data_IF_956074758141
#
_entry.id   IF_956074758141
#
_cell.length_a   1.000
_cell.length_b   1.000
_cell.length_c   1.000
_cell.angle_alpha   90.00
_cell.angle_beta   90.00
_cell.angle_gamma   90.00
#
_symmetry.space_group_name_H-M   'P 1'
#
loop_
_entity.id
_entity.type
_entity.pdbx_description
1 polymer ?
#
# COMPACT_ATOMS: atom_id res chain seq x y z
N UNK A 1 -35.84 -2.92 -34.24
CA UNK A 1 -36.90 -2.35 -33.64
C UNK A 1 -37.41 -2.90 -32.40
N UNK A 2 -37.60 -1.67 -31.15
CA UNK A 2 -38.08 -1.55 -29.85
C UNK A 2 -37.23 -2.43 -29.02
N UNK A 3 -37.21 -2.42 -27.83
CA UNK A 3 -36.75 -0.90 -27.18
C UNK A 3 -36.28 -1.21 -25.81
N UNK A 4 -35.81 -0.65 -24.82
CA UNK A 4 -35.38 -0.36 -23.45
C UNK A 4 -36.57 -0.52 -22.91
N UNK A 5 -36.53 -1.83 -21.77
CA UNK A 5 -36.79 -1.88 -20.43
C UNK A 5 -36.76 -3.08 -19.41
N UNK A 6 -35.58 -3.14 -18.78
CA UNK A 6 -35.47 -2.87 -17.33
C UNK A 6 -34.29 -2.65 -16.46
N UNK A 7 -33.97 -1.60 -16.33
CA UNK A 7 -33.19 -1.19 -15.40
C UNK A 7 -33.96 -0.63 -14.62
N UNK A 8 -34.57 -1.04 -13.50
CA UNK A 8 -35.17 -0.79 -12.01
C UNK A 8 -35.48 -2.10 -11.15
N UNK A 9 -35.08 -1.90 -9.40
CA UNK A 9 -35.48 -2.94 -8.88
C UNK A 9 -34.55 -3.55 -8.57
N UNK A 10 -34.12 -3.80 -7.12
CA UNK A 10 -33.79 -3.38 -5.99
C UNK A 10 -32.34 -2.82 -5.47
N UNK A 11 -32.06 -1.68 -5.57
CA UNK A 11 -30.32 -1.20 -5.12
C UNK A 11 -30.85 -0.13 -3.66
N UNK A 12 -30.64 -1.06 -2.54
CA UNK A 12 -31.27 -0.19 -1.25
C UNK A 12 -29.93 0.10 -0.94
N UNK A 13 -29.85 1.68 -0.93
CA UNK A 13 -29.17 2.95 -0.16
C UNK A 13 -29.55 2.69 1.29
N UNK A 14 -28.98 1.90 2.22
CA UNK A 14 -28.89 2.21 3.58
C UNK A 14 -27.72 2.44 3.87
N UNK A 15 -27.32 3.70 4.72
CA UNK A 15 -26.60 3.92 5.77
C UNK A 15 -25.56 4.26 5.06
N UNK A 16 -25.18 4.93 3.71
CA UNK A 16 -23.70 5.37 3.81
C UNK A 16 -22.78 3.83 2.95
N UNK A 17 -23.47 2.70 2.62
CA UNK A 17 -22.80 1.54 2.84
C UNK A 17 -23.53 0.66 1.22
N UNK A 18 -22.65 0.20 0.31
CA UNK A 18 -23.10 -0.90 -0.50
C UNK A 18 -22.77 -2.21 0.07
N UNK A 19 -23.96 -3.25 -0.24
CA UNK A 19 -24.22 -4.42 0.36
C UNK A 19 -24.43 -5.18 -1.19
N UNK A 20 -23.77 -5.98 -1.05
CA UNK A 20 -23.49 -6.74 -2.35
C UNK A 20 -24.20 -8.43 -1.61
N UNK A 21 -24.46 -9.23 -2.53
CA UNK A 21 -24.85 -10.52 -2.11
C UNK A 21 -24.56 -11.72 -3.18
N UNK A 22 -23.80 -12.37 -2.22
CA UNK A 22 -22.99 -13.63 -2.81
C UNK A 22 -24.51 -14.76 -3.35
N UNK A 23 -25.19 -14.54 -2.96
CA UNK A 23 -26.38 -14.98 -3.69
C UNK A 23 -27.48 -14.48 -3.80
N UNK A 24 -28.25 -14.61 -5.04
CA UNK A 24 -29.60 -13.86 -4.88
C UNK A 24 -30.45 -15.18 -4.13
N UNK A 25 -31.12 -14.60 -3.34
CA UNK A 25 -32.31 -15.25 -2.74
C UNK A 25 -33.33 -15.90 -3.78
N UNK A 26 -33.56 -15.12 -4.97
CA UNK A 26 -34.56 -15.66 -5.63
C UNK A 26 -34.10 -16.82 -7.02
N UNK A 27 -32.35 -16.04 -7.54
CA UNK A 27 -32.00 -16.60 -8.65
C UNK A 27 -30.57 -17.72 -8.29
N UNK A 28 -30.14 -17.32 -7.07
CA UNK A 28 -28.97 -18.31 -7.08
C UNK A 28 -27.82 -18.10 -7.77
N UNK A 29 -27.60 -16.79 -8.26
CA UNK A 29 -26.21 -16.07 -8.87
C UNK A 29 -25.69 -15.75 -7.70
N UNK A 30 -24.19 -15.64 -8.37
CA UNK A 30 -23.36 -15.18 -7.67
C UNK A 30 -23.02 -13.76 -8.50
N UNK A 31 -23.02 -12.70 -7.26
CA UNK A 31 -22.47 -11.26 -7.79
C UNK A 31 -21.16 -10.96 -7.99
N UNK A 32 -20.55 -10.60 -8.82
CA UNK A 32 -19.50 -9.90 -9.65
C UNK A 32 -18.54 -9.10 -8.47
N UNK A 33 -18.78 -9.26 -7.16
CA UNK A 33 -18.45 -8.52 -6.52
C UNK A 33 -16.57 -7.93 -6.92
N UNK A 34 -16.10 -8.22 -7.37
CA UNK A 34 -14.04 -7.67 -7.73
C UNK A 34 -14.76 -6.87 -9.03
N UNK A 35 -15.61 -6.91 -9.96
CA UNK A 35 -15.89 -6.13 -10.94
C UNK A 35 -16.70 -4.52 -10.17
N UNK A 36 -17.94 -5.07 -9.29
CA UNK A 36 -18.20 -3.54 -8.28
C UNK A 36 -17.13 -2.75 -7.46
N UNK A 37 -16.11 -4.22 -6.85
CA UNK A 37 -14.67 -2.97 -6.06
C UNK A 37 -14.21 -2.27 -6.92
N UNK A 38 -14.05 -2.86 -8.27
CA UNK A 38 -12.93 -2.25 -9.20
C UNK A 38 -13.57 -1.12 -9.63
N UNK A 39 -14.69 -0.92 -10.04
CA UNK A 39 -15.64 0.30 -10.45
C UNK A 39 -15.73 1.30 -9.29
N UNK A 40 -15.81 0.93 -8.08
CA UNK A 40 -16.08 1.88 -6.71
C UNK A 40 -14.92 2.44 -6.34
N UNK A 41 -14.12 1.81 -6.51
CA UNK A 41 -12.14 2.61 -6.58
C UNK A 41 -12.33 3.80 -7.56
N UNK A 42 -13.05 3.57 -8.73
CA UNK A 42 -12.64 4.78 -9.41
C UNK A 42 -13.71 5.77 -9.29
N UNK A 43 -14.59 5.12 -8.92
CA UNK A 43 -15.76 6.83 -8.26
C UNK A 43 -15.25 6.97 -6.82
N UNK A 44 -14.75 6.17 -6.13
CA UNK A 44 -14.35 6.84 -4.63
C UNK A 44 -13.25 7.85 -5.04
N UNK A 45 -12.31 7.37 -6.08
CA UNK A 45 -11.83 8.07 -6.77
C UNK A 45 -11.84 9.72 -7.19
N UNK A 46 -13.08 9.74 -7.94
CA UNK A 46 -13.40 10.76 -8.74
C UNK A 46 -14.19 11.68 -8.07
N UNK A 47 -14.45 11.08 -7.23
CA UNK A 47 -15.52 12.08 -5.94
C UNK A 47 -14.94 12.72 -4.78
N UNK A 48 -13.90 11.95 -4.49
CA UNK A 48 -13.45 11.97 -3.07
C UNK A 48 -14.25 11.18 -2.08
N UNK A 49 -14.81 10.28 -2.48
CA UNK A 49 -15.53 9.40 -1.48
C UNK A 49 -14.91 8.53 -0.76
N UNK A 50 -15.09 7.83 0.51
CA UNK A 50 -14.55 6.27 0.85
C UNK A 50 -15.96 5.62 0.89
N UNK A 51 -16.77 4.67 0.14
CA UNK A 51 -17.71 3.59 0.27
C UNK A 51 -16.98 3.24 0.54
N UNK A 52 -17.09 1.92 1.66
CA UNK A 52 -17.06 1.04 2.01
C UNK A 52 -17.85 -0.30 1.68
N UNK A 53 -17.53 -1.65 0.87
CA UNK A 53 -18.36 -2.54 0.34
C UNK A 53 -18.52 -3.64 1.44
N UNK A 54 -20.05 -4.11 1.93
CA UNK A 54 -20.49 -5.22 2.92
C UNK A 54 -20.39 -6.00 2.06
N UNK A 55 -20.47 -7.62 2.10
CA UNK A 55 -20.38 -8.34 0.90
C UNK A 55 -21.38 -9.61 1.97
N UNK A 56 -22.49 -9.94 1.86
CA UNK A 56 -23.60 -10.47 2.59
C UNK A 56 -23.47 -12.36 1.94
N UNK A 57 -22.45 -13.15 2.66
CA UNK A 57 -21.60 -13.95 2.23
C UNK A 57 -23.22 -15.34 3.12
N UNK A 58 -24.34 -14.77 3.44
CA UNK A 58 -24.94 -16.03 4.18
C UNK A 58 -24.98 -17.56 3.99
N UNK A 59 -25.04 -17.69 2.64
CA UNK A 59 -25.18 -19.11 2.34
C UNK A 59 -24.27 -19.56 1.41
N UNK A 60 -23.80 -18.50 0.07
CA UNK A 60 -22.45 -18.40 -0.72
C UNK A 60 -21.50 -18.55 -0.01
N UNK A 61 -20.99 -18.13 1.07
CA UNK A 61 -19.64 -18.28 1.72
C UNK A 61 -19.02 -19.20 2.19
N UNK A 62 -20.10 -20.54 2.49
CA UNK A 62 -19.84 -21.65 2.42
C UNK A 62 -20.37 -22.80 1.13
N UNK A 63 -20.89 -21.88 0.36
CA UNK A 63 -20.33 -22.78 -1.31
C UNK A 63 -19.59 -22.82 -1.93
N UNK A 64 -18.94 -21.30 -2.53
CA UNK A 64 -17.95 -20.78 -3.30
C UNK A 64 -16.40 -21.17 -2.78
N UNK A 65 -16.28 -21.47 -1.92
CA UNK A 65 -14.82 -21.53 -1.28
C UNK A 65 -14.80 -22.73 -2.22
N UNK A 66 -15.12 -23.94 -2.06
CA UNK A 66 -15.63 -25.30 -2.39
C UNK A 66 -15.83 -25.89 -3.80
N UNK A 67 -16.97 -25.05 -4.79
CA UNK A 67 -17.49 -25.27 -5.48
C UNK A 67 -16.72 -24.58 -7.01
N UNK A 68 -16.49 -23.32 -6.41
CA UNK A 68 -15.78 -21.94 -7.02
C UNK A 68 -14.66 -21.07 -6.55
N UNK A 69 -13.78 -22.42 -6.05
CA UNK A 69 -12.47 -21.61 -5.67
C UNK A 69 -11.77 -20.26 -6.08
N UNK A 70 -11.86 -19.91 -7.58
CA UNK A 70 -11.28 -19.31 -8.31
C UNK A 70 -12.31 -17.92 -8.56
N UNK A 71 -13.45 -17.78 -7.68
CA UNK A 71 -14.65 -16.79 -7.34
C UNK A 71 -13.64 -15.87 -6.46
N UNK A 72 -12.86 -14.83 -7.00
CA UNK A 72 -12.79 -13.57 -5.84
C UNK A 72 -13.92 -13.02 -5.19
N UNK A 73 -14.36 -13.43 -4.31
CA UNK A 73 -15.65 -12.50 -3.54
C UNK A 73 -15.17 -12.71 -2.05
N UNK A 74 -14.63 -13.10 -1.24
CA UNK A 74 -13.99 -12.53 0.22
C UNK A 74 -13.05 -12.43 0.84
N UNK A 75 -12.14 -12.73 1.85
CA UNK A 75 -11.18 -12.43 2.19
C UNK A 75 -10.23 -13.05 1.32
N UNK A 76 -9.97 -14.16 0.36
CA UNK A 76 -9.06 -14.31 -0.75
C UNK A 76 -8.46 -13.25 -1.42
N UNK A 77 -9.64 -12.24 -1.81
CA UNK A 77 -9.09 -11.15 -2.64
C UNK A 77 -8.49 -10.49 -1.72
N UNK A 78 -8.62 -10.11 -0.52
CA UNK A 78 -8.12 -9.32 0.29
C UNK A 78 -6.45 -10.00 0.53
N UNK A 79 -6.57 -11.05 0.26
CA UNK A 79 -5.40 -12.13 0.83
C UNK A 79 -4.58 -11.78 -0.31
N UNK A 80 -4.99 -11.76 -1.31
CA UNK A 80 -4.35 -11.79 -2.77
C UNK A 80 -3.59 -10.48 -2.62
N UNK A 81 -4.54 -9.58 -2.51
CA UNK A 81 -3.57 -7.90 -2.44
C UNK A 81 -2.84 -7.94 -1.27
N UNK A 82 -2.82 -8.21 0.13
CA UNK A 82 -2.11 -8.32 1.12
C UNK A 82 -0.97 -9.26 0.99
N UNK A 83 -0.69 -10.00 0.21
CA UNK A 83 0.08 -10.71 0.19
C UNK A 83 1.15 -9.99 -1.30
N UNK A 84 0.51 -9.83 -2.06
CA UNK A 84 1.48 -8.68 -2.92
C UNK A 84 2.04 -7.37 -2.40
N UNK A 85 1.47 -7.04 -1.45
CA UNK A 85 2.01 -5.87 -0.63
C UNK A 85 3.12 -6.60 0.11
N UNK A 86 2.97 -7.50 1.09
CA UNK A 86 4.08 -8.06 1.70
C UNK A 86 5.79 -8.33 1.04
N UNK A 87 5.02 -8.97 -0.39
CA UNK A 87 5.93 -9.91 -1.46
C UNK A 87 7.10 -8.40 -1.52
N UNK A 88 6.19 -7.40 -2.27
CA UNK A 88 6.56 -5.80 -2.85
C UNK A 88 7.72 -5.29 -1.42
N UNK A 89 7.09 -5.01 -0.16
CA UNK A 89 7.82 -4.66 0.74
C UNK A 89 9.00 -5.58 0.89
N UNK A 90 8.78 -6.63 1.27
CA UNK A 90 9.59 -7.55 1.27
C UNK A 90 10.87 -7.09 -0.09
N UNK A 91 10.47 -7.63 -0.57
CA UNK A 91 11.31 -6.78 -1.93
C UNK A 91 12.23 -5.59 -1.97
N UNK A 92 11.55 -3.95 -1.42
CA UNK A 92 12.51 -3.28 -1.09
C UNK A 92 12.98 -3.34 0.08
N UNK A 93 12.97 -3.94 1.61
CA UNK A 93 13.45 -4.21 2.49
C UNK A 93 14.60 -4.57 1.63
N UNK A 94 14.62 -5.97 0.94
CA UNK A 94 15.98 -6.55 0.52
C UNK A 94 16.33 -5.28 -0.27
N UNK A 95 16.16 -4.74 -0.99
CA UNK A 95 17.05 -3.73 -2.32
C UNK A 95 17.57 -3.06 -1.33
N UNK A 96 17.35 -2.27 -0.67
CA UNK A 96 17.75 -1.65 0.56
C UNK A 96 18.80 -1.41 1.40
N UNK A 97 18.92 -2.82 1.82
CA UNK A 97 19.77 -3.69 2.62
C UNK A 97 20.92 -4.01 1.86
N UNK A 98 20.65 -4.78 0.87
CA UNK A 98 21.72 -5.08 -0.16
C UNK A 98 22.59 -3.96 -0.54
N UNK A 99 21.93 -2.55 -0.86
CA UNK A 99 23.09 -1.11 -0.85
C UNK A 99 24.45 -1.19 0.17
N UNK A 100 24.22 -1.97 1.68
CA UNK A 100 24.87 -2.12 2.57
C UNK A 100 24.68 -0.43 3.18
N UNK A 101 23.89 0.67 3.19
CA UNK A 101 24.00 1.61 3.66
C UNK A 101 22.84 1.82 4.33
N UNK A 102 22.03 1.10 4.77
CA UNK A 102 20.98 0.95 5.70
C UNK A 102 21.07 0.13 6.41
N UNK A 103 20.56 0.08 7.98
CA UNK A 103 20.06 -1.06 8.57
C UNK A 103 18.45 -1.41 8.66
N UNK A 104 17.87 -1.95 8.30
CA UNK A 104 16.35 -2.31 7.95
C UNK A 104 15.83 -2.78 9.84
N UNK A 105 14.87 -1.99 10.30
CA UNK A 105 14.22 -1.89 11.60
C UNK A 105 13.03 -2.57 11.45
N UNK A 106 12.48 -2.61 10.39
CA UNK A 106 10.59 -3.15 10.15
C UNK A 106 10.98 -4.92 10.27
N UNK A 107 10.11 -5.38 11.01
CA UNK A 107 10.01 -7.29 10.54
C UNK A 107 9.37 -7.83 8.89
N UNK A 108 9.63 -9.01 8.54
CA UNK A 108 9.45 -9.59 7.07
C UNK A 108 8.71 -10.46 7.43
N UNK A 109 8.17 -10.91 6.49
CA UNK A 109 8.01 -12.23 5.97
C UNK A 109 6.10 -12.66 6.87
N UNK A 110 5.35 -11.28 6.96
CA UNK A 110 4.12 -11.49 7.39
C UNK A 110 3.55 -11.20 8.76
N UNK A 111 5.18 -11.36 9.29
CA UNK A 111 4.80 -10.90 10.90
C UNK A 111 4.23 -9.30 11.34
N UNK A 112 4.78 -8.31 9.95
CA UNK A 112 4.16 -6.97 10.37
C UNK A 112 3.72 -6.12 9.32
N UNK A 113 3.06 -4.74 9.55
CA UNK A 113 2.62 -4.40 8.18
C UNK A 113 3.41 -4.37 6.98
N UNK A 114 2.33 -4.02 5.70
CA UNK A 114 3.28 -3.60 4.46
C UNK A 114 3.87 -2.69 4.51
N UNK A 115 5.37 -2.36 5.37
CA UNK A 115 6.11 -0.90 5.46
C UNK A 115 7.42 -1.64 5.23
N UNK A 116 8.79 -0.68 5.12
CA UNK A 116 9.63 -0.87 5.84
C UNK A 116 10.34 0.53 6.35
N UNK A 117 10.81 0.34 7.62
CA UNK A 117 11.07 1.22 8.69
C UNK A 117 12.94 1.24 8.45
N UNK A 118 13.38 1.81 8.27
CA UNK A 118 15.16 1.60 8.15
C UNK A 118 16.10 3.04 8.67
N UNK A 119 17.07 2.90 9.02
CA UNK A 119 18.03 3.70 9.22
C UNK A 119 18.94 3.72 8.34
N UNK A 120 20.03 4.54 8.50
CA UNK A 120 21.59 5.03 8.09
C UNK A 120 22.11 3.85 9.24
N UNK A 121 23.33 3.55 8.33
CA UNK A 121 24.02 2.03 9.05
C UNK A 121 25.01 2.93 9.53
N UNK A 122 25.56 4.39 8.93
CA UNK A 122 26.98 4.94 9.38
C UNK A 122 27.09 5.74 10.59
N UNK A 123 27.62 5.58 11.51
CA UNK A 123 27.44 6.99 12.19
C UNK A 123 28.64 7.51 12.39
N UNK A 124 29.05 8.49 12.05
CA UNK A 124 29.57 9.62 11.87
C UNK A 124 29.66 10.55 10.68
N UNK A 125 28.64 10.43 9.87
CA UNK A 125 27.75 10.93 8.23
C UNK A 125 27.48 12.60 8.83
N UNK A 126 28.02 13.82 7.96
CA UNK A 126 28.00 14.99 8.35
C UNK A 126 26.34 15.50 7.76
N UNK A 127 25.40 14.67 7.13
CA UNK A 127 24.08 14.18 7.31
C UNK A 127 23.24 13.40 7.93
N UNK A 128 21.71 13.32 7.82
CA UNK A 128 21.16 12.51 8.75
C UNK A 128 19.95 12.04 7.44
N UNK A 129 18.91 11.31 8.52
CA UNK A 129 17.83 10.94 7.93
C UNK A 129 16.96 12.21 7.52
N UNK A 130 16.61 13.23 7.92
CA UNK A 130 16.16 13.76 7.71
C UNK A 130 16.48 15.20 7.00
N UNK A 131 17.69 14.98 6.43
CA UNK A 131 18.33 15.19 5.20
C UNK A 131 18.15 14.32 3.84
N UNK A 132 18.41 13.20 3.89
CA UNK A 132 17.94 12.69 3.07
C UNK A 132 16.45 12.87 2.67
N UNK A 133 15.25 12.58 3.68
CA UNK A 133 14.04 13.01 3.08
C UNK A 133 13.63 14.21 2.70
N UNK A 134 14.85 15.21 2.81
CA UNK A 134 14.31 16.59 2.50
C UNK A 134 14.90 16.58 0.73
N UNK A 135 15.78 15.82 0.59
CA UNK A 135 16.44 15.81 -1.16
C UNK A 135 15.55 14.83 -1.83
N UNK A 136 15.04 13.67 -1.01
CA UNK A 136 13.99 12.83 -1.97
C UNK A 136 12.70 13.47 -2.22
N UNK A 137 12.44 14.61 -1.38
CA UNK A 137 11.19 15.32 -1.06
C UNK A 137 11.46 16.77 -2.55
N UNK A 138 12.72 16.93 -3.04
CA UNK A 138 13.14 17.74 -4.35
C UNK A 138 12.78 16.72 -5.47
N UNK A 139 13.03 15.41 -5.28
CA UNK A 139 12.38 14.43 -6.45
C UNK A 139 10.99 14.00 -6.75
N UNK A 140 10.32 14.75 -5.71
CA UNK A 140 8.97 14.34 -5.39
C UNK A 140 8.74 13.03 -4.78
N UNK A 141 9.53 12.28 -4.35
CA UNK A 141 9.29 11.36 -3.30
C UNK A 141 8.91 12.22 -1.48
N UNK A 142 7.89 11.29 -1.23
CA UNK A 142 7.60 11.44 0.54
C UNK A 142 7.83 10.76 1.19
N UNK A 143 8.77 10.18 1.94
CA UNK A 143 9.71 9.57 2.75
C UNK A 143 9.65 10.31 4.02
N UNK A 144 8.60 9.57 5.39
CA UNK A 144 8.51 10.33 6.40
C UNK A 144 10.14 9.93 7.48
N UNK A 145 11.05 11.47 7.79
CA UNK A 145 11.22 10.61 9.08
C UNK A 145 10.98 11.00 9.89
N UNK A 146 11.68 9.98 10.98
CA UNK A 146 11.34 9.99 12.38
C UNK A 146 12.60 9.98 13.70
N UNK A 147 12.23 10.68 14.92
CA UNK A 147 13.09 10.66 15.79
C UNK A 147 12.43 9.49 16.58
N UNK A 148 12.86 8.47 17.25
CA UNK A 148 12.22 7.51 18.50
C UNK A 148 12.15 8.71 19.52
N UNK A 149 11.34 7.50 20.43
CA UNK A 149 11.09 8.71 22.13
C UNK A 149 12.20 8.12 22.65
N UNK A 150 12.13 9.05 23.89
CA UNK A 150 13.47 9.62 25.01
C UNK A 150 14.21 8.91 25.69
N UNK A 151 13.72 7.36 25.70
CA UNK A 151 14.29 5.91 26.47
C UNK A 151 14.96 5.01 25.92
N UNK A 152 15.11 5.31 24.50
CA UNK A 152 15.63 4.61 23.73
C UNK A 152 16.64 5.76 23.11
N UNK A 153 18.11 5.38 23.32
CA UNK A 153 18.79 5.89 21.98
C UNK A 153 18.28 6.70 20.77
N UNK A 154 18.78 8.55 20.41
CA UNK A 154 17.99 9.13 19.54
C UNK A 154 17.76 8.48 18.07
N UNK A 155 17.63 7.28 17.94
CA UNK A 155 17.40 6.48 16.76
C UNK A 155 16.94 7.27 15.65
N UNK A 156 17.47 8.24 14.89
CA UNK A 156 16.57 8.20 13.83
C UNK A 156 16.26 7.30 12.54
N UNK A 157 14.68 7.69 11.69
CA UNK A 157 15.04 6.54 11.00
C UNK A 157 13.42 6.91 9.95
N UNK A 158 13.44 6.45 8.63
CA UNK A 158 12.92 6.76 7.78
C UNK A 158 11.69 5.44 7.75
N UNK A 159 10.73 5.98 6.95
CA UNK A 159 9.49 4.70 6.60
C UNK A 159 8.98 4.76 5.79
N UNK A 160 8.87 3.93 4.70
CA UNK A 160 8.13 3.68 3.79
C UNK A 160 6.82 2.68 3.64
N UNK A 161 5.48 3.37 3.31
CA UNK A 161 4.65 2.22 3.31
C UNK A 161 4.19 1.67 2.48
N UNK A 162 4.34 0.58 2.22
CA UNK A 162 3.73 0.16 0.12
C UNK A 162 2.19 0.03 0.40
N UNK A 163 2.15 0.35 -0.43
CA UNK A 163 -0.08 0.73 -1.06
C UNK A 163 0.00 -0.05 -2.38
N UNK A 164 -1.50 -0.51 -2.83
CA UNK A 164 -1.60 -1.34 -3.67
C UNK A 164 -1.25 -0.53 -5.21
N UNK A 165 -0.68 0.58 -5.69
CA UNK A 165 -0.11 1.16 -6.27
C UNK A 165 1.17 1.75 -6.55
N UNK A 166 1.89 0.86 -5.27
CA UNK A 166 3.31 0.60 -5.45
C UNK A 166 3.71 -0.56 -6.20
N UNK A 167 4.54 -0.50 -6.88
CA UNK A 167 4.89 -1.72 -7.87
C UNK A 167 6.30 -1.61 -7.67
N UNK A 168 7.37 -2.92 -8.18
CA UNK A 168 8.02 -3.70 -8.00
C UNK A 168 9.14 -2.19 -9.09
N UNK A 169 8.99 -2.00 -10.14
CA UNK A 169 9.62 -1.10 -10.94
C UNK A 169 9.76 0.15 -10.27
N UNK A 170 8.45 0.97 -9.22
CA UNK A 170 8.60 1.59 -8.48
C UNK A 170 9.42 1.89 -7.38
N UNK A 171 9.59 0.63 -6.53
CA UNK A 171 10.43 0.17 -5.55
C UNK A 171 11.95 0.61 -6.25
N UNK A 172 12.20 -0.05 -7.35
CA UNK A 172 13.76 0.44 -8.02
C UNK A 172 14.19 1.55 -8.37
N UNK A 173 13.18 2.49 -8.98
CA UNK A 173 13.33 4.03 -9.05
C UNK A 173 13.43 4.58 -7.64
N UNK A 174 12.91 4.36 -6.96
CA UNK A 174 13.04 5.06 -5.34
C UNK A 174 14.64 4.40 -5.10
N UNK A 175 14.77 3.05 -5.13
CA UNK A 175 16.01 2.56 -4.57
C UNK A 175 17.11 3.69 -5.18
N UNK A 176 16.86 3.55 -6.66
CA UNK A 176 17.71 4.45 -7.74
C UNK A 176 18.09 5.66 -7.40
N UNK A 177 16.51 6.58 -6.56
CA UNK A 177 16.52 7.83 -6.10
C UNK A 177 17.45 7.82 -4.94
N UNK A 178 17.24 7.03 -3.68
CA UNK A 178 17.79 6.97 -2.65
C UNK A 178 19.66 7.02 -2.55
N UNK A 179 19.85 6.31 -3.71
CA UNK A 179 21.06 6.16 -4.01
C UNK A 179 21.81 7.08 -4.77
N UNK A 180 21.33 7.58 -5.43
CA UNK A 180 21.78 8.81 -6.09
C UNK A 180 21.93 10.00 -5.43
N UNK A 181 20.73 10.42 -3.97
CA UNK A 181 20.62 11.34 -3.03
C UNK A 181 22.23 11.20 -2.10
N UNK A 182 22.16 9.84 -1.48
CA UNK A 182 23.68 9.80 -0.95
C UNK A 182 24.91 9.93 -1.78
N UNK A 183 24.80 9.19 -2.49
CA UNK A 183 26.36 10.30 -3.42
C UNK A 183 25.95 11.85 -3.20
N UNK A 184 24.89 12.57 -3.52
CA UNK A 184 25.08 13.68 -3.68
C UNK A 184 25.48 13.91 -2.03
N UNK A 185 24.57 13.80 -1.08
CA UNK A 185 24.80 14.11 0.24
C UNK A 185 26.51 13.95 0.46
N UNK A 186 26.81 12.56 0.01
CA UNK A 186 28.57 12.53 0.47
C UNK A 186 29.42 13.59 -0.14
N UNK A 187 29.25 14.13 -1.28
CA UNK A 187 30.26 15.29 -2.29
C UNK A 187 29.67 16.42 -1.79
N UNK A 188 28.74 16.66 -0.73
CA UNK A 188 28.20 18.44 0.07
C UNK A 188 29.00 18.32 1.37
N UNK A 189 29.98 19.57 1.22
CA UNK A 189 30.14 19.57 2.66
C UNK A 189 29.20 19.87 3.87
N UNK A 190 29.38 20.03 5.21
CA UNK A 190 28.06 20.53 5.88
C UNK A 190 27.66 22.04 6.06
N UNK A 191 28.88 23.05 5.53
CA UNK A 191 28.07 24.15 5.49
C UNK A 191 27.05 24.15 4.57
N UNK A 192 26.96 23.43 3.33
CA UNK A 192 26.03 23.58 2.57
C UNK A 192 24.42 22.93 2.39
N UNK A 193 24.82 22.05 3.14
CA UNK A 193 23.21 21.24 3.80
C UNK A 193 22.30 22.60 4.07
N UNK A 194 22.47 23.13 5.34
CA UNK A 194 21.67 24.04 5.59
C UNK A 194 21.48 25.51 5.08
N UNK A 195 22.30 25.30 4.47
CA UNK A 195 21.80 27.12 3.35
C UNK A 195 20.25 26.95 2.81
N UNK A 196 19.51 27.42 3.34
CA UNK A 196 18.14 27.71 3.15
C UNK A 196 17.79 28.82 1.68
#
# INVERSE_FOLDING_TARGET
MLTQRFYNEEFEWHKNKWTFKIRSTYTGHYEDAKTVNDLLKVKNEENGWDVPIHIDAASGGFVAPFVNPDLVWDFSGFTSIMTNLMEIANYLAQTLEDTNIFEILSDRNGIGLPLVAFKLKLKDIHYDEFDVAARLRERGWIVPAYTMAPHTEHIKLMRIVVREDFSRERCDILVTDIKSTIELLNKLDKETLHKK
#
